data_IF_470672504580
#
_entry.id   IF_470672504580
#
_cell.length_a   1.000
_cell.length_b   1.000
_cell.length_c   1.000
_cell.angle_alpha   90.00
_cell.angle_beta   90.00
_cell.angle_gamma   90.00
#
_symmetry.space_group_name_H-M   'P 1'
#
loop_
_entity.id
_entity.type
_entity.pdbx_description
1 polymer ?
#
# COMPACT_ATOMS: atom_id res chain seq x y z
N UNK A 1 -8.79 9.41 7.71
CA UNK A 1 -8.13 8.50 7.05
C UNK A 1 -9.46 7.75 6.01
N UNK A 2 -9.64 7.99 4.57
CA UNK A 2 -10.72 7.91 3.62
C UNK A 2 -10.50 6.85 3.11
N UNK A 3 -10.62 5.95 4.06
CA UNK A 3 -10.40 4.23 3.65
C UNK A 3 -10.57 3.25 4.98
N UNK A 4 -11.49 3.58 5.74
CA UNK A 4 -11.90 2.79 6.88
C UNK A 4 -12.84 2.60 7.02
N UNK A 5 -13.77 2.81 6.00
CA UNK A 5 -15.51 2.46 6.06
C UNK A 5 -15.96 1.75 4.70
N UNK A 6 -14.95 1.23 3.37
CA UNK A 6 -15.25 1.09 2.64
C UNK A 6 -15.54 -0.66 2.64
N UNK A 7 -16.73 -1.22 2.15
CA UNK A 7 -16.62 -2.82 1.85
C UNK A 7 -16.41 -3.10 0.76
N UNK A 8 -14.92 -3.12 0.97
CA UNK A 8 -14.34 -3.22 -0.75
C UNK A 8 -14.42 -5.01 -1.14
N UNK A 9 -14.53 -5.10 -2.51
CA UNK A 9 -14.16 -6.44 -2.76
C UNK A 9 -12.37 -6.58 -3.14
N UNK A 10 -11.55 -6.27 -2.18
CA UNK A 10 -10.35 -6.76 -2.25
C UNK A 10 -10.25 -8.30 -2.11
N UNK A 11 -9.38 -8.84 -3.29
CA UNK A 11 -8.93 -10.33 -3.42
C UNK A 11 -8.24 -10.36 -2.08
N UNK A 12 -8.23 -12.11 -2.15
CA UNK A 12 -7.90 -12.88 -0.84
C UNK A 12 -6.07 -12.75 -1.04
N UNK A 13 -6.09 -11.78 -2.02
CA UNK A 13 -4.21 -12.18 -2.41
C UNK A 13 -3.79 -10.98 -2.08
N UNK A 14 -3.01 -11.00 -1.32
CA UNK A 14 -1.43 -9.56 -1.04
C UNK A 14 -0.52 -9.46 -1.84
N UNK A 15 0.13 -8.48 -2.17
CA UNK A 15 1.85 -8.53 -2.79
C UNK A 15 2.25 -7.54 -1.58
N UNK A 16 3.14 -7.87 -0.81
CA UNK A 16 3.88 -6.83 -0.03
C UNK A 16 5.62 -6.98 -0.07
N UNK A 17 5.72 -5.89 -0.66
CA UNK A 17 7.51 -5.64 -1.34
C UNK A 17 7.51 -4.24 -0.57
N UNK A 18 9.12 -3.41 -1.04
CA UNK A 18 9.52 -2.97 -0.18
C UNK A 18 10.43 -1.96 -1.82
N UNK A 19 10.61 -0.75 -1.41
CA UNK A 19 11.54 0.09 -2.56
C UNK A 19 12.32 1.19 -2.02
N UNK A 20 13.36 1.13 -2.24
CA UNK A 20 14.32 2.34 -1.56
C UNK A 20 14.20 3.34 -2.50
N UNK A 21 14.01 4.48 -1.86
CA UNK A 21 13.49 6.15 -2.36
C UNK A 21 14.92 6.84 -1.65
N UNK A 22 14.82 7.99 -2.28
CA UNK A 22 16.11 8.75 -1.83
C UNK A 22 15.62 10.05 -1.10
N UNK A 23 16.12 10.10 0.31
CA UNK A 23 15.52 10.83 1.22
C UNK A 23 17.14 12.28 1.51
N UNK A 24 17.26 13.07 1.26
CA UNK A 24 18.20 14.03 1.34
C UNK A 24 20.03 13.60 0.26
N UNK A 25 20.45 12.93 1.47
CA UNK A 25 21.10 12.25 0.81
C UNK A 25 21.68 10.58 1.14
N UNK A 26 20.64 10.10 1.80
CA UNK A 26 20.37 9.01 2.81
C UNK A 26 19.53 8.09 1.72
N UNK A 27 18.93 6.62 1.41
CA UNK A 27 18.32 6.01 1.72
C UNK A 27 17.49 5.52 2.22
N UNK A 28 15.84 5.77 2.05
CA UNK A 28 15.00 5.17 2.83
C UNK A 28 14.05 3.90 2.44
N UNK A 29 13.21 3.14 2.96
CA UNK A 29 12.14 2.71 2.29
C UNK A 29 10.90 2.40 2.55
N UNK A 30 10.09 2.67 1.24
CA UNK A 30 8.98 2.39 1.46
C UNK A 30 8.55 1.08 0.74
N UNK A 31 7.85 0.91 1.68
CA UNK A 31 6.65 -0.13 1.66
C UNK A 31 5.49 0.01 1.77
N UNK A 32 4.69 -1.16 0.79
CA UNK A 32 3.82 -1.14 -0.15
C UNK A 32 3.08 -2.67 0.34
N UNK A 33 1.93 -2.19 -0.12
CA UNK A 33 0.74 -3.89 0.57
C UNK A 33 -0.53 -3.17 -0.61
N UNK A 34 -0.31 -4.20 -1.32
CA UNK A 34 -1.05 -4.26 -2.72
C UNK A 34 -2.16 -5.26 -2.73
N UNK A 35 -3.29 -5.68 -3.64
CA UNK A 35 -4.20 -5.99 -3.97
C UNK A 35 -4.03 -6.94 -4.91
N UNK A 36 -4.10 -8.50 -5.05
CA UNK A 36 -3.43 -8.95 -6.27
C UNK A 36 -4.25 -7.94 -7.59
N UNK A 37 -5.55 -8.95 -7.36
CA UNK A 37 -6.80 -8.06 -8.50
C UNK A 37 -6.79 -7.39 -9.13
N UNK A 38 -7.59 -5.85 -7.73
CA UNK A 38 -7.96 -5.06 -8.13
C UNK A 38 -6.45 -3.81 -8.02
N UNK A 39 -5.50 -4.28 -7.72
CA UNK A 39 -4.00 -3.12 -8.00
C UNK A 39 -4.32 -2.19 -6.62
N UNK A 40 -5.25 -2.37 -5.85
CA UNK A 40 -5.32 -1.21 -4.79
C UNK A 40 -4.82 -1.31 -3.90
N UNK A 41 -3.90 -0.09 -3.52
CA UNK A 41 -2.91 -0.03 -2.73
C UNK A 41 -3.72 0.35 -1.63
N UNK A 42 -3.43 -1.00 -0.43
CA UNK A 42 -4.24 -0.94 0.70
C UNK A 42 -3.49 -0.16 1.71
N UNK A 43 -1.71 -0.20 1.54
CA UNK A 43 -0.96 0.55 2.68
C UNK A 43 0.15 1.01 2.11
N UNK A 44 0.63 2.08 2.55
CA UNK A 44 2.24 2.21 2.39
C UNK A 44 2.72 2.70 3.90
N UNK A 45 4.09 2.70 3.74
CA UNK A 45 4.90 3.07 4.93
C UNK A 45 6.38 3.38 4.84
N UNK A 46 6.85 4.44 5.20
CA UNK A 46 8.02 5.09 5.10
C UNK A 46 9.48 4.61 6.59
N UNK A 47 10.48 3.75 6.01
CA UNK A 47 10.91 3.26 7.10
C UNK A 47 12.32 3.24 6.71
N UNK A 48 13.17 3.77 7.73
CA UNK A 48 14.95 3.70 7.72
C UNK A 48 15.76 2.41 7.59
N UNK A 49 14.72 1.37 8.02
CA UNK A 49 15.17 0.08 8.77
C UNK A 49 14.28 -0.69 7.29
N UNK A 50 14.67 -2.27 7.63
CA UNK A 50 14.77 -3.06 6.46
C UNK A 50 13.99 -4.49 8.20
N UNK A 51 14.02 -4.23 9.10
CA UNK A 51 13.80 -4.89 10.19
C UNK A 51 12.19 -5.52 10.37
N UNK A 52 12.04 -6.67 10.92
CA UNK A 52 10.67 -7.35 11.58
C UNK A 52 9.75 -6.11 11.46
N UNK A 53 9.89 -5.05 12.44
CA UNK A 53 9.00 -4.34 13.31
C UNK A 53 8.71 -3.21 12.44
N UNK A 54 9.70 -2.88 11.34
CA UNK A 54 9.25 -2.18 9.23
C UNK A 54 8.32 -3.07 9.42
N UNK A 55 8.84 -3.77 8.68
CA UNK A 55 7.76 -4.94 8.11
C UNK A 55 6.25 -5.21 8.63
N UNK A 56 6.26 -5.54 9.84
CA UNK A 56 5.07 -5.32 10.68
C UNK A 56 4.25 -3.94 10.86
N UNK A 57 4.73 -2.67 10.78
CA UNK A 57 4.04 -1.68 11.18
C UNK A 57 2.97 -1.30 9.70
N UNK A 58 3.49 -1.56 8.32
CA UNK A 58 2.59 -1.52 7.27
C UNK A 58 1.63 -3.08 7.15
N UNK A 59 2.23 -3.88 7.69
CA UNK A 59 1.00 -5.19 7.54
C UNK A 59 -0.01 -4.83 8.34
N UNK A 60 0.41 -4.00 9.73
CA UNK A 60 -1.08 -3.36 10.96
C UNK A 60 -1.38 -2.29 10.33
N UNK A 61 -0.74 -0.92 9.06
CA UNK A 61 -1.88 -0.34 8.76
C UNK A 61 -2.37 -0.79 7.78
N UNK A 62 -1.77 -2.27 6.62
CA UNK A 62 -2.88 -3.23 5.74
C UNK A 62 -4.34 -3.33 6.81
N UNK A 63 -3.67 -4.08 7.68
CA UNK A 63 -4.89 -4.89 8.32
C UNK A 63 -5.96 -3.81 9.13
N UNK A 64 -5.83 -2.56 9.43
CA UNK A 64 -6.48 -1.25 10.18
C UNK A 64 -7.23 -0.92 8.70
N UNK A 65 -6.73 -0.82 7.81
CA UNK A 65 -7.48 -0.42 6.49
C UNK A 65 -8.54 -1.04 5.77
N UNK A 66 -8.80 -2.25 6.17
CA UNK A 66 -9.53 -2.93 5.59
C UNK A 66 -10.29 -3.95 6.72
N UNK A 67 -11.65 -4.92 6.81
CA UNK A 67 -12.29 -5.58 7.14
C UNK A 67 -12.00 -6.89 7.74
N UNK A 68 -11.78 -7.78 6.36
CA UNK A 68 -11.16 -8.98 6.99
C UNK A 68 -9.78 -9.15 5.87
N UNK A 69 -9.13 -9.98 6.72
CA UNK A 69 -7.78 -10.27 6.33
C UNK A 69 -7.25 -11.35 4.95
N UNK A 70 -6.43 -11.30 4.33
CA UNK A 70 -5.98 -12.17 3.31
C UNK A 70 -6.33 -13.46 3.21
N UNK A 71 -6.56 -14.41 2.53
CA UNK A 71 -5.86 -15.61 2.17
C UNK A 71 -4.68 -15.81 1.93
N UNK A 72 -4.14 -15.20 1.27
CA UNK A 72 -3.17 -15.50 0.67
C UNK A 72 -1.82 -14.06 0.69
N UNK A 73 -0.60 -14.02 1.54
CA UNK A 73 0.12 -12.88 1.30
C UNK A 73 1.59 -13.50 0.66
N UNK A 74 2.29 -12.49 -0.45
CA UNK A 74 3.12 -12.92 -1.28
C UNK A 74 4.00 -11.89 -0.92
N UNK A 75 5.05 -12.14 -0.92
CA UNK A 75 6.39 -11.33 -0.50
C UNK A 75 7.32 -11.58 -1.39
N UNK A 76 8.95 -10.23 -1.26
CA UNK A 76 9.89 -11.79 -1.68
C UNK A 76 10.61 -12.28 -0.60
N UNK A 77 11.60 -12.27 -1.33
CA UNK A 77 12.97 -13.17 -0.47
C UNK A 77 13.09 -12.01 1.07
N UNK A 78 12.87 -11.14 1.26
CA UNK A 78 13.27 -10.61 3.07
C UNK A 78 13.44 -11.20 4.06
N UNK A 79 13.99 -11.62 5.04
CA UNK A 79 13.70 -12.63 6.30
C UNK A 79 12.87 -11.90 7.05
N UNK A 80 12.79 -10.73 6.95
CA UNK A 80 11.80 -9.65 8.23
C UNK A 80 10.38 -10.19 8.23
N UNK A 81 9.48 -10.54 6.48
CA UNK A 81 8.28 -10.94 6.33
C UNK A 81 7.97 -11.86 7.34
N UNK A 82 8.65 -12.82 7.21
CA UNK A 82 8.20 -14.08 7.36
C UNK A 82 7.58 -13.99 9.19
N UNK A 83 8.76 -13.11 9.85
CA UNK A 83 8.35 -13.08 11.40
C UNK A 83 7.10 -12.13 11.22
N UNK A 84 6.86 -11.20 10.34
CA UNK A 84 6.21 -9.93 10.57
C UNK A 84 4.84 -10.34 10.49
N UNK A 85 4.77 -11.58 9.39
CA UNK A 85 3.21 -12.05 9.09
C UNK A 85 3.34 -12.98 10.16
N UNK A 86 4.16 -13.51 10.55
CA UNK A 86 3.10 -14.76 11.92
C UNK A 86 2.81 -13.52 13.34
N UNK A 87 3.31 -12.98 13.41
CA UNK A 87 3.35 -11.46 14.65
C UNK A 87 1.38 -10.63 14.07
N UNK A 88 1.37 -10.74 13.00
CA UNK A 88 0.25 -9.85 12.78
C UNK A 88 -0.96 -11.02 12.19
N UNK A 89 -0.63 -12.19 12.10
CA UNK A 89 -2.05 -12.43 11.05
C UNK A 89 -1.45 -14.11 11.21
N UNK A 90 -2.67 -15.01 12.00
CA UNK A 90 -3.14 -16.30 11.96
C UNK A 90 -2.34 -16.73 10.77
N UNK A 91 -1.13 -17.71 11.03
CA UNK A 91 -0.55 -18.34 9.85
C UNK A 91 -0.90 -20.34 10.14
N UNK A 92 -1.20 -20.52 11.20
CA UNK A 92 -1.42 -21.62 11.38
C UNK A 92 -2.78 -22.35 10.61
N UNK A 93 -1.77 -23.16 9.57
CA UNK A 93 -2.83 -23.83 8.33
C UNK A 93 -4.00 -24.38 8.88
N UNK A 94 -4.35 -25.17 9.87
CA UNK A 94 -5.48 -25.86 10.56
C UNK A 94 -6.66 -24.83 11.06
N UNK A 95 -6.10 -23.49 11.09
CA UNK A 95 -7.03 -22.32 11.72
C UNK A 95 -7.69 -22.16 10.49
N UNK A 96 -9.76 -21.65 10.46
CA UNK A 96 -10.12 -21.38 8.90
C UNK A 96 -9.94 -19.64 8.82
N UNK A 97 -9.34 -18.96 9.52
CA UNK A 97 -8.67 -17.45 8.93
C UNK A 97 -7.20 -17.63 8.96
N UNK A 98 -6.82 -18.80 8.35
CA UNK A 98 -5.40 -19.00 8.03
C UNK A 98 -4.89 -18.08 6.85
N UNK A 99 -3.67 -17.19 7.38
CA UNK A 99 -2.81 -16.41 6.11
C UNK A 99 -2.00 -17.41 5.77
N UNK A 100 -1.77 -17.64 4.10
CA UNK A 100 -0.73 -18.18 3.40
C UNK A 100 0.16 -17.41 3.63
N UNK A 101 1.89 -17.47 4.00
CA UNK A 101 2.45 -17.13 3.59
C UNK A 101 3.42 -17.45 2.45
N UNK A 102 3.00 -16.84 1.01
CA UNK A 102 3.58 -17.66 -0.41
C UNK A 102 5.67 -16.37 -0.35
N UNK A 103 6.25 -16.98 -0.49
CA UNK A 103 7.91 -16.14 -0.60
C UNK A 103 8.11 -15.94 -2.23
N UNK A 104 8.59 -15.19 -2.65
CA UNK A 104 9.16 -15.33 -4.18
C UNK A 104 10.60 -15.24 -4.09
N UNK A 105 11.01 -16.44 -3.72
CA UNK A 105 12.47 -17.00 -3.36
C UNK A 105 12.94 -18.25 -4.13
N UNK A 106 13.78 -18.55 -5.13
CA UNK A 106 14.32 -19.75 -5.85
C UNK A 106 13.10 -20.25 -6.77
N UNK A 107 12.52 -21.72 -6.51
CA UNK A 107 11.76 -22.07 -7.81
C UNK A 107 10.20 -21.32 -7.57
N UNK A 108 9.76 -21.00 -6.03
CA UNK A 108 8.73 -19.93 -6.40
C UNK A 108 8.60 -19.13 -6.57
N UNK A 109 9.63 -18.41 -7.40
CA UNK A 109 10.04 -16.90 -7.71
C UNK A 109 9.40 -17.35 -9.65
N UNK A 110 9.51 -18.14 -9.95
CA UNK A 110 8.49 -18.54 -11.10
C UNK A 110 6.90 -18.88 -11.47
N UNK A 111 6.82 -19.13 -10.51
CA UNK A 111 4.95 -19.40 -10.42
C UNK A 111 4.22 -18.10 -10.19
N UNK A 112 5.01 -17.69 -9.03
CA UNK A 112 4.12 -16.14 -8.49
C UNK A 112 4.31 -14.96 -9.48
N UNK A 113 3.34 -14.42 -10.09
CA UNK A 113 3.56 -13.25 -10.89
C UNK A 113 3.90 -11.78 -10.01
N UNK A 114 5.13 -11.24 -10.24
CA UNK A 114 5.62 -10.30 -9.07
C UNK A 114 4.88 -9.04 -10.16
N UNK A 115 4.57 -9.14 -11.53
CA UNK A 115 4.85 -8.30 -12.68
C UNK A 115 4.24 -6.94 -11.99
N UNK A 116 2.85 -7.67 -11.30
CA UNK A 116 2.00 -6.27 -10.55
C UNK A 116 2.73 -4.97 -10.29
N UNK A 117 3.68 -5.69 -8.71
CA UNK A 117 4.19 -5.04 -7.90
C UNK A 117 5.54 -4.42 -8.76
N UNK A 118 6.16 -4.43 -9.51
CA UNK A 118 7.12 -4.34 -10.55
C UNK A 118 6.86 -2.87 -11.19
N UNK A 119 5.69 -3.34 -11.69
CA UNK A 119 5.10 -2.51 -12.44
C UNK A 119 4.55 -1.05 -11.25
N UNK A 120 4.26 -1.24 -10.16
CA UNK A 120 3.83 -0.06 -9.64
C UNK A 120 5.37 0.43 -9.25
N UNK A 121 6.05 -0.03 -8.79
CA UNK A 121 7.46 0.44 -8.37
C UNK A 121 8.12 1.28 -9.53
N UNK A 122 7.82 0.64 -10.58
CA UNK A 122 8.17 1.55 -11.43
C UNK A 122 7.24 2.56 -12.04
N UNK A 123 6.30 2.69 -11.81
CA UNK A 123 5.24 3.92 -11.51
C UNK A 123 5.74 4.77 -10.67
N UNK A 124 6.32 4.51 -9.18
CA UNK A 124 6.48 5.49 -7.67
C UNK A 124 7.88 5.72 -8.38
N UNK A 125 8.78 5.18 -8.93
CA UNK A 125 9.91 5.74 -9.28
C UNK A 125 9.76 6.98 -10.36
N UNK A 126 9.05 6.86 -11.87
CA UNK A 126 8.81 7.97 -12.23
C UNK A 126 8.25 9.29 -11.34
N UNK A 127 7.57 9.06 -10.47
CA UNK A 127 7.04 9.85 -9.84
C UNK A 127 7.50 10.63 -8.64
N UNK A 128 9.20 9.72 -7.84
CA UNK A 128 10.29 10.10 -7.34
C UNK A 128 10.66 11.07 -8.21
N UNK A 129 11.45 10.48 -9.06
CA UNK A 129 12.48 10.74 -10.21
C UNK A 129 11.92 12.33 -10.50
N UNK A 130 11.24 12.72 -11.31
CA UNK A 130 10.65 14.12 -11.26
C UNK A 130 11.29 15.24 -10.13
N UNK A 131 10.70 14.59 -8.85
CA UNK A 131 10.65 15.62 -7.78
C UNK A 131 12.34 15.60 -7.29
N UNK A 132 13.19 15.21 -7.67
CA UNK A 132 14.41 14.78 -7.53
C UNK A 132 15.20 14.70 -6.07
N UNK A 133 14.04 13.11 -5.74
CA UNK A 133 14.12 12.59 -4.18
C UNK A 133 13.10 13.98 -3.48
N UNK A 134 13.37 12.94 -2.61
CA UNK A 134 12.31 13.71 -0.91
C UNK A 134 13.31 14.30 0.01
N UNK A 135 13.03 15.98 0.41
CA UNK A 135 13.51 16.45 1.16
C UNK A 135 13.58 16.01 2.67
N UNK A 136 13.01 15.10 3.11
CA UNK A 136 12.86 14.62 5.01
C UNK A 136 11.89 13.17 4.21
N UNK A 137 12.28 12.26 5.68
CA UNK A 137 11.45 11.21 5.54
C UNK A 137 10.05 11.63 6.00
N UNK A 138 9.54 12.45 6.56
CA UNK A 138 8.36 12.99 6.43
C UNK A 138 7.93 13.17 5.56
N UNK A 139 8.55 13.83 4.85
CA UNK A 139 8.05 14.57 3.01
C UNK A 139 7.77 13.08 2.19
N UNK A 140 8.74 12.54 2.32
CA UNK A 140 8.61 10.93 1.82
C UNK A 140 7.62 10.06 2.08
N UNK A 141 7.11 10.31 3.25
CA UNK A 141 5.98 9.58 3.72
C UNK A 141 4.54 10.13 3.60
N UNK A 142 4.68 11.42 3.60
CA UNK A 142 3.61 12.26 3.00
C UNK A 142 3.69 12.19 1.50
N UNK A 143 4.54 12.15 0.49
CA UNK A 143 4.42 12.12 -0.43
C UNK A 143 3.88 10.49 -1.26
N UNK A 144 4.18 9.48 -0.47
CA UNK A 144 3.87 8.07 -0.42
C UNK A 144 2.54 8.33 -0.74
N UNK A 145 2.20 8.75 0.59
CA UNK A 145 0.59 8.78 1.03
C UNK A 145 -0.41 9.68 0.30
N UNK A 146 -0.33 10.67 -0.18
CA UNK A 146 -0.79 10.97 -1.97
C UNK A 146 -0.58 10.38 -2.66
N UNK A 147 0.75 9.73 -3.09
CA UNK A 147 1.04 9.00 -4.52
C UNK A 147 -0.35 7.80 -4.19
N UNK A 148 -0.63 7.36 -3.04
CA UNK A 148 -1.00 6.17 -2.71
C UNK A 148 -2.70 6.91 -3.06
N UNK A 149 -3.21 7.89 -2.68
CA UNK A 149 -4.54 8.28 -3.33
C UNK A 149 -4.54 8.45 -4.79
N UNK A 150 -3.62 9.19 -5.64
CA UNK A 150 -3.43 9.62 -6.62
C UNK A 150 -3.84 8.11 -7.47
N UNK A 151 -2.77 6.84 -7.26
CA UNK A 151 -2.76 5.44 -7.81
C UNK A 151 -4.32 4.76 -7.13
N UNK A 152 -4.84 4.88 -6.60
CA UNK A 152 -6.34 4.31 -6.29
C UNK A 152 -6.96 5.22 -6.88
N UNK A 153 -7.04 6.23 -6.43
CA UNK A 153 -8.48 6.80 -7.05
C UNK A 153 -7.92 8.01 -8.57
N UNK A 154 -7.85 8.28 -8.91
CA UNK A 154 -7.26 8.55 -9.87
C UNK A 154 -6.76 8.37 -10.94
N UNK A 155 -5.38 7.61 -10.75
CA UNK A 155 -4.71 7.30 -12.06
C UNK A 155 -5.89 6.05 -12.47
N UNK A 156 -5.93 6.08 -13.94
CA UNK A 156 -6.45 4.94 -14.95
C UNK A 156 -5.59 3.85 -15.18
N UNK A 157 -5.64 2.07 -14.77
CA UNK A 157 -4.81 1.70 -15.57
C UNK A 157 -5.53 0.91 -16.89
N UNK A 158 -4.56 0.53 -17.94
CA UNK A 158 -4.52 -0.14 -19.16
C UNK A 158 -5.16 -1.22 -18.73
N UNK A 159 -4.70 -1.81 -17.88
CA UNK A 159 -4.49 -3.55 -17.18
C UNK A 159 -6.05 -3.46 -16.50
N UNK A 160 -6.68 -2.40 -16.22
CA UNK A 160 -7.81 -2.68 -15.46
C UNK A 160 -9.04 -1.88 -16.01
N UNK A 161 -8.76 -2.26 -17.98
CA UNK A 161 -9.77 -1.61 -18.61
C UNK A 161 -9.84 -0.05 -18.75
N UNK A 162 -8.77 0.53 -18.21
CA UNK A 162 -9.61 2.30 -17.98
C UNK A 162 -10.18 2.53 -16.84
N UNK A 163 -9.82 1.92 -15.65
CA UNK A 163 -10.68 1.75 -15.03
C UNK A 163 -9.79 2.24 -13.42
N UNK A 164 -9.76 2.78 -12.41
CA UNK A 164 -8.54 3.19 -11.48
C UNK A 164 -9.49 1.96 -10.14
N UNK A 165 -7.86 1.85 -9.73
CA UNK A 165 -8.35 0.20 -8.95
C UNK A 165 -9.30 0.71 -7.52
N UNK A 166 -9.46 1.89 -7.02
CA UNK A 166 -10.94 2.05 -6.41
C UNK A 166 -12.78 1.44 -6.94
N UNK A 167 -12.01 1.64 -7.85
CA UNK A 167 -13.71 1.59 -9.13
C UNK A 167 -13.43 -0.11 -9.13
N UNK A 168 -12.35 -1.42 -9.43
CA UNK A 168 -12.47 -2.59 -9.78
C UNK A 168 -12.36 -3.01 -8.13
N UNK A 169 -12.03 -2.09 -6.97
CA UNK A 169 -11.90 -2.83 -5.60
C UNK A 169 -13.75 -2.42 -5.20
N UNK A 170 -14.54 -1.91 -6.08
CA UNK A 170 -15.99 -1.26 -5.47
C UNK A 170 -15.84 -0.48 -4.40
N UNK A 171 -14.85 0.56 -3.91
CA UNK A 171 -14.79 1.25 -3.03
C UNK A 171 -15.66 2.33 -3.96
N UNK A 172 -16.85 2.46 -3.21
CA UNK A 172 -17.77 3.67 -3.56
C UNK A 172 -17.28 5.00 -3.05
N UNK A 173 -17.05 5.64 -4.25
CA UNK A 173 -16.74 7.35 -4.02
C UNK A 173 -17.27 8.04 -5.28
N UNK A 174 -18.55 8.70 -4.96
CA UNK A 174 -18.68 9.50 -5.95
C UNK A 174 -18.10 10.89 -6.57
N UNK A 175 -16.62 10.61 -7.36
CA UNK A 175 -15.55 11.50 -7.66
C UNK A 175 -16.10 12.35 -9.19
N UNK A 176 -17.20 11.86 -9.79
CA UNK A 176 -17.38 12.49 -10.97
C UNK A 176 -16.68 12.19 -12.27
N UNK A 177 -16.52 13.33 -13.01
CA UNK A 177 -15.34 13.43 -14.04
C UNK A 177 -14.29 14.06 -13.46
N UNK A 178 -14.32 15.06 -12.72
CA UNK A 178 -13.51 15.94 -12.21
C UNK A 178 -13.09 15.20 -10.47
N UNK A 179 -12.26 14.45 -10.90
CA UNK A 179 -12.52 13.51 -9.25
C UNK A 179 -11.09 13.94 -8.64
N UNK A 180 -9.85 15.26 -8.81
CA UNK A 180 -9.40 16.11 -8.19
C UNK A 180 -10.58 17.10 -6.92
N UNK A 181 -10.92 17.51 -7.90
CA UNK A 181 -11.98 18.75 -7.06
C UNK A 181 -13.06 17.63 -6.37
N UNK A 182 -13.87 16.79 -6.71
CA UNK A 182 -14.67 16.33 -5.77
C UNK A 182 -13.77 15.46 -4.41
N UNK A 183 -12.76 15.19 -4.70
CA UNK A 183 -12.15 14.51 -3.68
C UNK A 183 -11.45 15.58 -2.75
N UNK A 184 -11.33 16.87 -2.86
CA UNK A 184 -10.99 18.13 -2.59
C UNK A 184 -12.35 18.52 -1.62
N UNK A 185 -13.25 18.67 -2.42
CA UNK A 185 -14.82 18.92 -2.12
C UNK A 185 -15.03 18.25 -0.72
N UNK A 186 -15.18 17.03 -0.95
CA UNK A 186 -15.72 15.75 0.06
C UNK A 186 -14.39 16.10 1.58
N UNK A 187 -13.40 15.89 1.28
CA UNK A 187 -12.48 16.14 2.18
C UNK A 187 -12.79 17.38 3.18
N UNK A 188 -13.40 18.66 2.51
CA UNK A 188 -13.61 20.10 3.59
C UNK A 188 -14.61 19.50 4.02
N UNK A 189 -15.54 18.64 3.72
CA UNK A 189 -16.98 18.16 4.40
C UNK A 189 -16.90 17.31 5.74
N UNK A 190 -15.33 16.57 5.65
CA UNK A 190 -15.14 15.85 7.21
C UNK A 190 -14.14 16.20 7.46
N UNK A 191 -14.55 17.34 8.33
CA UNK A 191 -12.88 18.12 9.22
C UNK A 191 -12.33 17.26 10.04
N UNK A 192 -12.80 16.69 10.98
CA UNK A 192 -12.29 15.92 12.15
C UNK A 192 -11.06 15.09 11.79
N UNK A 193 -10.40 15.07 10.87
CA UNK A 193 -9.10 14.09 10.77
C UNK A 193 -7.92 14.56 10.24
N UNK A 194 -7.70 15.75 10.58
CA UNK A 194 -6.48 16.42 11.06
C UNK A 194 -6.24 16.92 12.14
N UNK A 195 -6.42 16.38 13.55
CA UNK A 195 -5.88 16.99 14.81
C UNK A 195 -4.66 16.03 15.18
N UNK A 196 -4.13 16.46 14.05
CA UNK A 196 -2.27 15.74 14.84
C UNK A 196 -1.72 17.31 15.33
N UNK A 197 -1.80 17.41 16.80
CA UNK A 197 -1.42 18.54 17.05
C UNK A 197 -0.16 18.99 16.85
N UNK A 198 0.66 20.05 16.34
CA UNK A 198 1.80 20.44 15.64
C UNK A 198 2.00 21.29 16.94
N UNK A 199 2.35 20.32 18.17
CA UNK A 199 3.33 20.57 19.28
C UNK A 199 4.63 21.53 19.03
N UNK A 200 4.59 22.60 18.96
CA UNK A 200 5.86 23.49 18.45
C UNK A 200 6.57 22.99 19.77
N UNK A 201 7.57 22.72 20.15
CA UNK A 201 8.42 22.91 21.23
C UNK A 201 9.84 23.27 20.26
#
# INVERSE_FOLDING_TARGET
NYTKDFKSELSDKWHVDEQMIKSKKDYIWCWNVLDSETRFLIANNVTRGREITDARAVLKIAKENIKENPKEIVTDGLWSYNKAIRKEFVTKRTSPNAVLHSRNAGIAKKLLNNNMVERYHNEFREFDKVRRGFKSDETAQQWSDAFRLYHNLIKKHMALNGATPSQVAEIDIDLGRNRWLSLLKQSLNHPNTTKKEVILK
#
